data_IF_751334050536
#
_entry.id   IF_751334050536
#
_cell.length_a   1.000
_cell.length_b   1.000
_cell.length_c   1.000
_cell.angle_alpha   90.00
_cell.angle_beta   90.00
_cell.angle_gamma   90.00
#
_symmetry.space_group_name_H-M   'P 1'
#
loop_
_entity.id
_entity.type
_entity.pdbx_description
1 polymer ?
#
# COMPACT_ATOMS: atom_id res chain seq x y z
N UNK A 1 -60.97 -65.24 -42.45
CA UNK A 1 -62.08 -63.83 -42.34
C UNK A 1 -60.62 -62.90 -41.62
N UNK A 2 -60.26 -62.06 -42.06
CA UNK A 2 -59.39 -61.04 -41.74
C UNK A 2 -59.12 -60.49 -39.88
N UNK A 3 -57.62 -60.99 -40.05
CA UNK A 3 -56.94 -59.86 -38.57
C UNK A 3 -56.57 -59.10 -39.08
N UNK A 4 -56.67 -57.68 -38.43
CA UNK A 4 -55.64 -56.81 -38.71
C UNK A 4 -54.69 -56.33 -37.47
N UNK A 5 -53.50 -56.30 -37.94
CA UNK A 5 -52.44 -55.99 -36.77
C UNK A 5 -52.43 -54.63 -36.63
N UNK A 6 -52.34 -54.08 -35.30
CA UNK A 6 -52.11 -52.81 -34.75
C UNK A 6 -50.90 -52.83 -34.16
N UNK A 7 -49.70 -52.35 -34.94
CA UNK A 7 -48.60 -52.00 -34.18
C UNK A 7 -48.48 -50.93 -33.67
N UNK A 8 -48.20 -50.92 -32.28
CA UNK A 8 -48.07 -49.53 -31.22
C UNK A 8 -46.55 -48.91 -31.59
N UNK A 9 -46.67 -47.90 -31.90
CA UNK A 9 -45.42 -46.88 -31.68
C UNK A 9 -44.74 -46.41 -30.54
N UNK A 10 -44.43 -46.48 -29.79
CA UNK A 10 -43.78 -45.89 -28.58
C UNK A 10 -43.14 -45.01 -28.72
N UNK A 11 -43.24 -43.88 -29.04
CA UNK A 11 -42.62 -42.78 -28.94
C UNK A 11 -41.61 -42.23 -27.59
N UNK A 12 -40.28 -42.69 -27.42
CA UNK A 12 -40.25 -42.05 -26.36
C UNK A 12 -39.41 -40.36 -26.66
N UNK A 13 -40.14 -39.91 -25.79
CA UNK A 13 -39.95 -38.57 -25.25
C UNK A 13 -38.47 -38.39 -24.65
N UNK A 14 -37.26 -37.56 -25.24
CA UNK A 14 -36.30 -37.49 -24.86
C UNK A 14 -36.32 -36.05 -24.18
N UNK A 15 -36.84 -36.06 -22.90
CA UNK A 15 -36.47 -34.54 -21.90
C UNK A 15 -35.54 -34.04 -22.10
N UNK A 16 -35.00 -33.17 -22.69
CA UNK A 16 -33.89 -32.65 -23.01
C UNK A 16 -34.09 -31.27 -21.53
N UNK A 17 -33.05 -31.70 -20.31
CA UNK A 17 -32.88 -31.02 -19.59
C UNK A 17 -32.00 -30.05 -19.62
N UNK A 18 -32.67 -28.81 -19.70
CA UNK A 18 -31.88 -27.56 -20.20
C UNK A 18 -31.16 -27.13 -18.45
N UNK A 19 -30.48 -27.49 -18.89
CA UNK A 19 -28.98 -26.97 -17.59
C UNK A 19 -28.67 -25.59 -17.38
N UNK A 20 -29.80 -24.70 -16.57
CA UNK A 20 -30.08 -23.01 -16.73
C UNK A 20 -28.68 -22.92 -15.83
N UNK A 21 -27.79 -22.69 -17.09
CA UNK A 21 -26.25 -21.95 -16.11
C UNK A 21 -27.12 -20.70 -15.97
N UNK A 22 -26.68 -20.77 -14.11
CA UNK A 22 -27.05 -19.62 -13.55
C UNK A 22 -26.04 -18.74 -13.59
N UNK A 23 -26.15 -17.32 -14.37
CA UNK A 23 -25.37 -16.55 -15.22
C UNK A 23 -24.67 -15.74 -13.79
N UNK A 24 -23.69 -16.04 -13.61
CA UNK A 24 -22.72 -15.11 -12.95
C UNK A 24 -22.79 -13.78 -13.29
N UNK A 25 -24.24 -13.29 -12.32
CA UNK A 25 -24.35 -12.05 -12.50
C UNK A 25 -23.02 -11.51 -12.10
N UNK A 26 -21.98 -10.22 -12.70
CA UNK A 26 -21.26 -9.53 -12.96
C UNK A 26 -22.29 -8.55 -11.82
N UNK A 27 -21.78 -8.77 -10.31
CA UNK A 27 -22.29 -7.26 -9.04
C UNK A 27 -21.20 -6.38 -10.05
N UNK A 28 -22.09 -5.67 -11.01
CA UNK A 28 -21.39 -4.26 -11.25
C UNK A 28 -21.00 -3.55 -9.50
N UNK A 29 -19.83 -4.23 -9.18
CA UNK A 29 -19.54 -3.63 -7.19
C UNK A 29 -18.77 -2.75 -7.58
N UNK A 30 -18.89 -1.32 -6.96
CA UNK A 30 -18.56 -0.47 -6.76
C UNK A 30 -16.40 -0.97 -6.96
N UNK A 31 -15.54 -0.63 -7.29
CA UNK A 31 -14.41 -1.21 -7.62
C UNK A 31 -13.77 -0.60 -6.16
N UNK A 32 -13.50 -1.88 -5.57
CA UNK A 32 -12.77 -2.27 -3.81
C UNK A 32 -12.14 -1.23 -3.86
N UNK A 33 -11.65 -1.18 -2.09
CA UNK A 33 -10.88 -0.18 -1.90
C UNK A 33 -9.49 -0.90 -1.81
N UNK A 34 -8.13 0.21 -1.92
CA UNK A 34 -6.73 -0.40 -2.04
C UNK A 34 -6.24 0.60 -0.71
N UNK A 35 -5.37 -0.97 -0.60
CA UNK A 35 -4.68 -0.62 0.64
C UNK A 35 -3.25 -0.15 0.43
N UNK A 36 -3.17 0.75 0.61
CA UNK A 36 -1.58 1.32 -0.26
C UNK A 36 -0.37 1.15 0.76
N UNK A 37 -0.02 0.63 1.77
CA UNK A 37 0.87 0.17 2.24
C UNK A 37 0.33 -1.22 3.10
N UNK A 38 1.53 -2.41 2.89
CA UNK A 38 1.23 -3.72 3.69
C UNK A 38 2.42 -4.33 3.27
N UNK A 39 2.75 -5.08 4.34
CA UNK A 39 4.20 -5.55 4.35
C UNK A 39 3.56 -7.32 3.84
N UNK A 40 4.38 -8.28 3.42
CA UNK A 40 4.43 -9.85 3.13
C UNK A 40 5.53 -10.32 3.61
N UNK A 41 5.78 -11.43 4.12
CA UNK A 41 6.88 -12.33 3.88
C UNK A 41 6.46 -14.00 4.27
N UNK A 42 7.43 -14.86 4.46
CA UNK A 42 7.37 -16.33 4.49
C UNK A 42 8.32 -17.02 5.42
N UNK A 43 7.30 -18.01 5.78
CA UNK A 43 8.94 -18.78 7.02
C UNK A 43 9.86 -19.54 6.27
N UNK A 44 9.86 -19.46 4.80
CA UNK A 44 10.40 -20.00 4.05
C UNK A 44 11.89 -18.87 3.92
N UNK A 45 12.61 -18.99 5.05
CA UNK A 45 14.00 -18.32 5.15
C UNK A 45 15.39 -19.25 3.60
N UNK A 46 14.83 -20.38 3.13
CA UNK A 46 15.93 -20.87 2.34
C UNK A 46 15.39 -20.45 1.32
N UNK A 47 14.59 -20.15 0.85
CA UNK A 47 14.67 -19.60 -0.50
C UNK A 47 14.38 -18.16 -0.56
N UNK A 48 13.62 -17.68 0.37
CA UNK A 48 14.12 -16.11 0.70
C UNK A 48 14.59 -16.15 2.47
N UNK A 49 16.18 -15.73 1.83
CA UNK A 49 16.99 -15.83 2.84
C UNK A 49 17.00 -14.24 3.56
N UNK A 50 17.03 -14.25 4.67
CA UNK A 50 17.10 -13.16 5.72
C UNK A 50 18.01 -12.67 5.13
N UNK A 51 18.23 -11.11 5.51
CA UNK A 51 19.66 -10.15 5.08
C UNK A 51 20.31 -10.46 6.52
N UNK A 52 21.26 -9.86 6.29
CA UNK A 52 22.25 -9.84 7.39
C UNK A 52 21.73 -8.64 8.20
N UNK A 53 21.93 -9.48 9.29
CA UNK A 53 21.48 -8.86 10.76
C UNK A 53 19.86 -9.19 11.31
N UNK A 54 19.26 -9.46 10.62
CA UNK A 54 17.92 -10.78 10.86
C UNK A 54 18.15 -12.18 11.28
N UNK A 55 17.50 -12.95 12.08
CA UNK A 55 17.15 -14.20 12.17
C UNK A 55 15.81 -14.61 12.42
N UNK A 56 15.22 -15.34 12.27
CA UNK A 56 14.01 -16.10 12.48
C UNK A 56 13.03 -15.44 13.61
N UNK A 57 13.13 -15.59 14.87
CA UNK A 57 13.19 -14.95 15.97
C UNK A 57 12.63 -13.34 15.78
N UNK A 58 13.21 -12.90 14.49
CA UNK A 58 12.57 -11.56 14.68
C UNK A 58 11.98 -10.80 13.92
N UNK A 59 11.51 -11.99 12.90
CA UNK A 59 10.18 -11.75 12.51
C UNK A 59 8.57 -11.85 13.23
N UNK A 60 8.03 -11.08 13.33
CA UNK A 60 6.85 -11.15 13.68
C UNK A 60 5.69 -10.91 13.27
N UNK A 61 4.80 -11.34 12.88
CA UNK A 61 4.39 -12.64 13.40
C UNK A 61 5.69 -13.63 12.62
N UNK A 62 5.70 -15.08 12.60
CA UNK A 62 6.73 -15.82 12.08
C UNK A 62 6.49 -15.74 10.34
N UNK A 63 5.35 -15.71 9.63
CA UNK A 63 4.96 -15.53 8.47
C UNK A 63 3.81 -14.15 8.22
N UNK A 64 3.78 -13.84 7.37
CA UNK A 64 2.62 -13.14 7.04
C UNK A 64 2.91 -13.02 5.43
N UNK A 65 1.90 -14.35 4.92
CA UNK A 65 1.73 -14.39 3.35
C UNK A 65 0.26 -13.55 2.37
N UNK A 66 0.37 -13.53 1.70
CA UNK A 66 -0.73 -12.94 1.16
C UNK A 66 -2.29 -13.66 1.08
N UNK A 67 -2.34 -14.58 1.87
CA UNK A 67 -3.50 -15.43 1.91
C UNK A 67 -3.56 -15.00 3.66
N UNK A 68 -2.67 -15.02 4.44
CA UNK A 68 -2.63 -14.29 5.72
C UNK A 68 -3.37 -12.84 5.63
N UNK A 69 -2.82 -12.11 4.65
CA UNK A 69 -3.41 -11.24 4.83
C UNK A 69 -4.91 -10.47 4.21
N UNK A 70 -5.70 -11.77 2.93
CA UNK A 70 -6.51 -11.71 2.25
C UNK A 70 -6.88 -12.20 3.07
N UNK A 71 -7.18 -13.10 4.12
CA UNK A 71 -8.40 -13.34 5.40
C UNK A 71 -8.69 -11.57 6.40
N UNK A 72 -8.09 -10.69 6.34
CA UNK A 72 -8.12 -9.24 6.60
C UNK A 72 -8.47 -8.81 5.63
N UNK A 73 -8.25 -8.47 4.82
CA UNK A 73 -8.63 -7.27 3.67
C UNK A 73 -9.53 -7.66 3.24
N UNK A 74 -10.04 -8.71 2.43
CA UNK A 74 -10.99 -9.19 1.48
C UNK A 74 -12.64 -8.85 2.25
N UNK A 75 -12.94 -9.06 3.55
CA UNK A 75 -13.95 -9.10 4.05
C UNK A 75 -14.13 -7.11 4.75
N UNK A 76 -12.98 -6.66 4.22
CA UNK A 76 -13.33 -4.89 4.16
C UNK A 76 -13.72 -4.15 3.03
N UNK A 77 -13.88 -4.98 1.75
CA UNK A 77 -13.98 -4.67 0.48
C UNK A 77 -12.21 -4.15 -0.20
N UNK A 78 -11.43 -4.39 0.27
CA UNK A 78 -10.30 -4.42 -0.29
C UNK A 78 -9.62 -5.19 -1.42
N UNK A 79 -9.34 -4.71 -2.57
CA UNK A 79 -9.26 -5.51 -3.56
C UNK A 79 -7.84 -5.30 -4.69
N UNK A 80 -7.34 -4.32 -4.36
CA UNK A 80 -5.97 -4.15 -4.49
C UNK A 80 -5.15 -3.50 -3.52
N UNK A 81 -3.72 -3.80 -3.33
CA UNK A 81 -2.89 -3.71 -2.31
C UNK A 81 -1.55 -3.32 -2.67
N UNK A 82 -0.73 -2.30 -2.48
CA UNK A 82 0.62 -2.00 -2.10
C UNK A 82 1.25 -2.73 -1.70
N UNK A 83 2.10 -3.56 -2.06
CA UNK A 83 3.17 -4.25 -1.42
C UNK A 83 4.69 -3.62 -1.07
N UNK A 84 4.93 -3.10 0.14
CA UNK A 84 6.17 -2.39 0.61
C UNK A 84 7.19 -3.41 0.98
N UNK A 85 7.86 -3.39 -0.18
CA UNK A 85 9.38 -4.03 0.40
C UNK A 85 10.05 -4.68 2.38
N UNK A 86 9.76 -5.93 2.72
CA UNK A 86 9.62 -5.95 4.20
C UNK A 86 11.31 -5.64 3.98
N UNK A 87 11.81 -5.33 5.49
CA UNK A 87 13.29 -4.99 5.53
C UNK A 87 13.66 -6.18 5.96
N UNK A 88 13.18 -7.25 5.95
CA UNK A 88 13.61 -8.50 6.41
C UNK A 88 14.47 -9.04 5.57
N UNK A 89 14.56 -8.44 4.17
CA UNK A 89 14.79 -9.12 3.26
C UNK A 89 15.93 -8.00 2.37
N UNK A 90 16.10 -6.68 2.97
CA UNK A 90 16.80 -5.61 2.68
C UNK A 90 16.44 -5.00 0.53
N UNK A 91 17.27 -5.86 0.80
CA UNK A 91 17.50 -5.43 -0.81
C UNK A 91 16.81 -6.67 -1.91
N UNK A 92 17.05 -7.16 -1.33
CA UNK A 92 16.77 -8.77 -2.05
C UNK A 92 14.78 -8.51 -2.15
N UNK A 93 14.63 -7.99 -3.19
CA UNK A 93 12.98 -8.20 -3.73
C UNK A 93 12.54 -9.06 -4.02
N UNK A 94 12.99 -10.28 -4.51
CA UNK A 94 12.22 -11.59 -4.99
C UNK A 94 11.38 -12.20 -4.36
N UNK A 95 11.00 -12.21 -2.49
CA UNK A 95 9.43 -12.66 -2.56
C UNK A 95 8.50 -11.27 -3.07
N UNK A 96 8.78 -10.43 -2.89
CA UNK A 96 7.76 -9.35 -2.75
C UNK A 96 7.16 -9.29 -4.54
N UNK A 97 8.21 -9.48 -5.69
CA UNK A 97 8.16 -9.72 -6.88
C UNK A 97 7.22 -11.01 -7.27
N UNK A 98 7.33 -12.06 -6.59
CA UNK A 98 7.20 -13.67 -6.79
C UNK A 98 5.65 -13.74 -6.42
N UNK A 99 5.26 -12.77 -5.44
CA UNK A 99 4.08 -12.60 -5.00
C UNK A 99 3.14 -11.27 -6.16
N UNK A 100 3.90 -10.68 -6.16
CA UNK A 100 3.30 -9.89 -7.50
C UNK A 100 2.72 -10.75 -8.46
N UNK A 101 3.46 -11.14 -8.83
CA UNK A 101 3.48 -12.45 -10.36
C UNK A 101 2.76 -13.68 -9.73
N UNK A 102 2.60 -13.71 -8.95
CA UNK A 102 1.41 -15.05 -8.58
C UNK A 102 -0.01 -14.65 -8.41
N UNK A 103 -0.32 -12.58 -7.97
CA UNK A 103 -1.17 -12.44 -8.08
C UNK A 103 -1.77 -10.95 -9.17
N UNK A 104 -1.60 -11.19 -10.26
CA UNK A 104 -1.27 -10.20 -11.32
C UNK A 104 -2.88 -9.42 -11.15
N UNK A 105 -2.59 -8.34 -10.84
CA UNK A 105 -4.02 -7.37 -10.93
C UNK A 105 -3.96 -7.15 -9.74
N UNK A 106 -3.44 -7.67 -8.57
CA UNK A 106 -4.06 -7.19 -7.11
C UNK A 106 -2.91 -6.73 -6.38
N UNK A 107 -1.47 -6.59 -6.76
CA UNK A 107 -0.66 -5.96 -6.00
C UNK A 107 0.34 -4.89 -6.87
N UNK A 108 0.63 -4.20 -6.17
CA UNK A 108 1.42 -3.14 -6.55
C UNK A 108 2.88 -3.34 -5.81
N UNK A 109 3.96 -2.84 -6.44
CA UNK A 109 4.97 -3.22 -5.65
C UNK A 109 6.07 -1.32 -5.13
N UNK A 110 6.72 -1.35 -3.91
CA UNK A 110 7.27 -0.51 -3.29
C UNK A 110 8.89 -1.24 -3.33
N UNK A 111 9.74 -0.73 -3.57
CA UNK A 111 10.98 -2.19 -3.73
C UNK A 111 12.38 -0.99 -2.78
N UNK A 112 13.13 -1.87 -2.08
CA UNK A 112 14.26 -1.06 -1.79
C UNK A 112 15.39 -1.07 -2.35
N UNK A 113 16.00 -0.58 -2.97
CA UNK A 113 17.72 -0.87 -3.47
C UNK A 113 18.58 -0.23 -2.59
N UNK A 114 20.00 -0.51 -3.13
CA UNK A 114 20.96 0.08 -2.37
C UNK A 114 21.78 1.84 -3.16
N UNK A 115 21.10 2.62 -2.60
CA UNK A 115 21.39 4.12 -3.57
C UNK A 115 23.26 3.90 -3.81
N UNK A 116 24.01 3.08 -3.22
CA UNK A 116 25.35 3.92 -3.66
C UNK A 116 25.59 2.46 -4.47
N UNK A 117 24.66 1.53 -4.91
CA UNK A 117 24.79 0.66 -6.05
C UNK A 117 25.54 1.56 -7.51
N UNK A 118 26.12 1.24 -8.26
CA UNK A 118 27.05 1.18 -9.40
C UNK A 118 25.99 1.44 -10.48
N UNK A 119 24.83 0.85 -10.23
CA UNK A 119 24.01 1.14 -11.23
C UNK A 119 22.45 1.10 -10.72
N UNK A 120 22.66 2.34 -10.30
CA UNK A 120 20.98 3.16 -9.28
C UNK A 120 19.99 2.88 -10.24
N UNK A 121 20.27 3.68 -11.90
CA UNK A 121 19.46 3.70 -12.70
C UNK A 121 18.76 2.74 -13.59
N UNK A 122 19.36 1.51 -14.12
CA UNK A 122 19.55 0.26 -14.49
C UNK A 122 18.18 -0.57 -13.49
N UNK A 123 18.73 -0.52 -12.16
CA UNK A 123 18.23 -1.39 -11.09
C UNK A 123 16.81 -0.80 -10.79
N UNK A 124 16.75 0.10 -10.97
CA UNK A 124 15.09 1.21 -10.48
C UNK A 124 14.18 0.64 -11.56
N UNK A 125 14.97 0.59 -13.57
CA UNK A 125 14.15 0.71 -14.52
C UNK A 125 13.92 -1.00 -14.72
N UNK A 126 14.88 -1.65 -14.04
CA UNK A 126 14.10 -3.19 -14.20
C UNK A 126 13.46 -3.79 -13.34
N UNK A 127 13.03 -2.92 -12.01
CA UNK A 127 12.02 -3.30 -11.02
C UNK A 127 11.17 -2.66 -11.63
N UNK A 128 10.97 -1.48 -12.21
CA UNK A 128 9.69 -1.01 -13.05
C UNK A 128 8.61 -1.39 -13.79
N UNK A 129 10.27 -2.42 -14.71
CA UNK A 129 9.77 -3.59 -15.56
C UNK A 129 9.03 -4.70 -15.57
N UNK A 130 8.91 -4.74 -13.84
CA UNK A 130 8.37 -5.90 -12.81
C UNK A 130 7.14 -5.38 -12.04
N UNK A 131 6.65 -4.18 -12.64
CA UNK A 131 5.52 -3.81 -11.80
C UNK A 131 5.96 -3.04 -10.71
N UNK A 132 7.00 -2.56 -9.87
CA UNK A 132 7.25 -1.81 -8.96
C UNK A 132 7.33 -0.08 -9.64
N UNK A 133 6.41 0.57 -8.46
CA UNK A 133 5.85 1.80 -8.97
C UNK A 133 6.47 2.91 -7.92
N UNK A 134 7.73 2.41 -6.89
CA UNK A 134 7.90 3.14 -6.07
C UNK A 134 8.91 2.68 -5.26
N UNK A 135 10.20 3.83 -4.57
CA UNK A 135 11.48 2.93 -3.55
C UNK A 135 11.09 3.37 -2.22
N UNK A 136 11.44 2.11 -1.66
CA UNK A 136 11.46 2.75 -0.03
C UNK A 136 12.64 3.31 0.33
N UNK A 137 12.54 4.99 0.94
CA UNK A 137 13.67 5.34 1.37
C UNK A 137 13.24 5.53 2.80
N UNK A 138 14.39 5.21 4.20
CA UNK A 138 14.65 5.13 5.02
C UNK A 138 15.84 6.06 5.62
N UNK A 139 16.03 6.53 6.46
CA UNK A 139 16.96 7.37 7.24
C UNK A 139 17.87 6.38 7.81
N UNK A 140 17.42 4.83 8.39
CA UNK A 140 17.66 3.86 8.85
C UNK A 140 18.87 4.21 10.12
N UNK A 141 20.09 4.04 10.22
CA UNK A 141 21.10 4.61 11.31
C UNK A 141 22.01 5.68 10.84
N UNK A 142 21.29 6.41 9.58
CA UNK A 142 22.09 8.11 9.42
C UNK A 142 22.23 8.75 10.39
N UNK A 143 23.80 9.29 10.69
CA UNK A 143 23.75 10.21 11.57
C UNK A 143 23.37 11.69 11.06
N UNK A 144 23.76 12.50 10.08
CA UNK A 144 23.48 13.29 9.07
C UNK A 144 22.53 12.77 8.09
N UNK A 145 21.50 13.09 8.21
CA UNK A 145 19.93 12.81 7.10
C UNK A 145 20.42 14.07 6.04
N UNK A 146 20.92 15.08 6.42
CA UNK A 146 20.58 15.90 5.24
C UNK A 146 21.77 15.82 4.18
N UNK A 147 23.10 15.51 4.85
CA UNK A 147 24.58 14.95 4.03
C UNK A 147 23.83 13.55 3.00
N UNK A 148 23.07 12.83 4.05
CA UNK A 148 22.63 11.38 3.20
C UNK A 148 22.02 11.64 2.12
N UNK A 149 20.47 12.10 2.23
CA UNK A 149 20.30 12.79 1.28
C UNK A 149 20.81 13.98 0.09
N UNK A 150 21.79 14.56 0.19
CA UNK A 150 22.12 15.16 -0.18
C UNK A 150 23.13 14.20 -1.59
N UNK A 151 23.66 12.99 -0.90
CA UNK A 151 24.49 11.88 -1.94
C UNK A 151 24.07 11.88 -3.29
N UNK A 152 25.55 11.59 -4.04
CA UNK A 152 25.11 11.69 -5.61
C UNK A 152 24.39 10.18 -5.63
N UNK A 153 24.18 9.37 -4.80
CA UNK A 153 23.34 7.88 -5.18
C UNK A 153 21.62 7.99 -4.81
N UNK A 154 21.31 9.39 -4.06
CA UNK A 154 20.21 9.65 -3.33
C UNK A 154 19.63 10.44 -4.58
N UNK A 155 20.48 11.73 -5.13
CA UNK A 155 20.34 12.12 -5.96
C UNK A 155 19.93 11.64 -7.37
N UNK A 156 20.62 11.04 -7.91
CA UNK A 156 20.43 9.89 -9.12
C UNK A 156 18.57 9.51 -8.65
N UNK A 157 18.59 8.72 -7.70
CA UNK A 157 17.56 7.89 -7.56
C UNK A 157 16.20 9.08 -7.98
N UNK A 158 16.70 10.23 -7.07
CA UNK A 158 14.99 11.26 -7.09
C UNK A 158 14.86 11.58 -8.80
N UNK A 159 16.05 12.03 -9.58
CA UNK A 159 16.30 12.11 -10.72
C UNK A 159 15.44 10.83 -11.60
N UNK A 160 15.87 9.48 -11.20
CA UNK A 160 15.54 8.63 -11.99
C UNK A 160 14.13 8.12 -11.48
N UNK A 161 13.30 8.75 -10.58
CA UNK A 161 12.02 8.77 -10.35
C UNK A 161 11.05 9.57 -11.06
N UNK A 162 11.76 10.90 -11.00
CA UNK A 162 10.76 11.50 -12.12
C UNK A 162 11.32 11.73 -13.50
N UNK A 163 12.29 10.36 -13.93
CA UNK A 163 11.90 10.83 -15.28
C UNK A 163 11.36 9.04 -15.98
N UNK A 164 11.23 8.13 -15.09
CA UNK A 164 10.43 6.95 -14.71
C UNK A 164 9.30 6.86 -14.46
N UNK A 165 8.62 8.48 -13.81
CA UNK A 165 7.31 8.21 -13.35
C UNK A 165 7.47 7.35 -11.85
N UNK A 166 8.38 7.02 -11.05
CA UNK A 166 8.51 6.15 -10.03
C UNK A 166 8.15 6.99 -8.98
N UNK A 167 8.25 6.59 -7.70
CA UNK A 167 7.73 7.55 -6.09
C UNK A 167 8.90 7.20 -5.43
N UNK A 168 8.86 8.02 -4.57
CA UNK A 168 10.14 8.24 -3.99
C UNK A 168 9.28 8.35 -2.34
N UNK A 169 9.09 7.00 -2.01
CA UNK A 169 8.23 6.24 -0.39
C UNK A 169 9.19 6.34 0.63
N UNK A 170 8.70 7.77 1.25
CA UNK A 170 9.80 8.27 2.60
C UNK A 170 9.25 7.80 3.83
N UNK A 171 9.87 6.73 4.54
CA UNK A 171 9.68 6.02 6.03
C UNK A 171 10.88 6.89 6.63
N UNK A 172 9.78 8.50 7.57
CA UNK A 172 10.53 9.43 8.36
C UNK A 172 10.18 9.90 9.30
N UNK A 173 10.74 10.27 9.96
CA UNK A 173 10.16 10.94 11.64
C UNK A 173 10.35 12.56 11.31
N UNK A 174 9.25 13.65 12.14
CA UNK A 174 9.40 14.87 11.97
C UNK A 174 10.09 15.70 11.53
N UNK A 175 11.12 15.26 12.03
CA UNK A 175 12.62 15.96 12.31
C UNK A 175 13.00 16.08 11.10
N UNK A 176 13.05 15.18 10.23
CA UNK A 176 13.23 15.12 9.09
C UNK A 176 12.82 15.97 8.03
N UNK A 177 11.47 16.28 7.68
CA UNK A 177 10.69 16.94 6.78
C UNK A 177 11.63 18.25 6.90
N UNK A 178 12.50 19.32 7.23
CA UNK A 178 12.88 20.29 6.68
C UNK A 178 14.14 19.80 5.57
N UNK A 179 14.79 18.76 5.81
CA UNK A 179 15.78 18.20 4.59
C UNK A 179 14.89 17.74 3.54
N UNK A 180 13.41 17.12 3.57
CA UNK A 180 12.48 16.88 2.78
C UNK A 180 12.12 17.72 1.69
N UNK A 181 11.71 18.95 2.53
CA UNK A 181 11.45 20.12 2.25
C UNK A 181 12.60 20.76 0.59
N UNK A 182 13.54 20.59 1.17
CA UNK A 182 14.71 20.73 0.56
C UNK A 182 15.01 20.07 -0.95
N UNK A 183 15.12 18.93 -0.26
CA UNK A 183 14.96 18.26 -1.50
C UNK A 183 13.35 18.11 -2.44
N UNK A 184 12.31 18.65 -2.38
CA UNK A 184 11.07 18.78 -2.99
C UNK A 184 11.23 19.91 -4.07
N UNK A 185 11.93 21.03 -3.32
CA UNK A 185 12.69 21.75 -4.00
C UNK A 185 13.66 21.58 -5.04
N UNK A 186 14.84 21.09 -4.90
CA UNK A 186 15.91 20.62 -5.42
C UNK A 186 15.43 19.75 -6.89
N UNK A 187 14.53 18.86 -6.74
CA UNK A 187 13.64 18.13 -7.77
C UNK A 187 12.14 18.08 -7.50
N UNK A 188 12.09 19.39 -8.38
CA UNK A 188 10.33 19.15 -8.21
C UNK A 188 9.49 18.43 -9.22
N UNK A 189 10.15 17.79 -10.07
CA UNK A 189 9.26 16.61 -10.84
C UNK A 189 9.31 15.30 -10.42
N UNK A 190 9.60 15.40 -9.11
CA UNK A 190 9.68 13.95 -8.55
C UNK A 190 9.03 13.76 -7.75
N UNK A 191 7.80 12.64 -8.19
CA UNK A 191 6.67 12.30 -6.81
C UNK A 191 7.29 11.42 -5.83
N UNK A 192 6.80 11.65 -4.81
CA UNK A 192 7.05 12.14 -3.38
C UNK A 192 6.31 11.00 -2.93
N UNK A 193 5.47 9.89 -2.04
CA UNK A 193 4.98 10.18 -1.09
C UNK A 193 5.51 9.83 0.25
N UNK A 194 5.03 10.06 1.05
CA UNK A 194 5.11 10.06 2.84
C UNK A 194 4.39 9.44 3.24
N UNK A 195 5.12 8.49 3.72
CA UNK A 195 4.65 7.15 4.88
C UNK A 195 4.02 7.57 6.26
N UNK A 196 3.04 7.59 6.74
CA UNK A 196 2.10 7.45 8.09
C UNK A 196 2.42 8.61 8.66
N UNK A 197 2.34 9.27 7.92
CA UNK A 197 2.18 11.30 8.11
C UNK A 197 3.37 11.61 8.68
N UNK A 198 4.32 11.13 8.26
CA UNK A 198 6.28 11.66 8.56
C UNK A 198 6.21 10.98 10.32
N UNK A 199 4.93 9.82 10.31
CA UNK A 199 5.61 9.58 12.14
C UNK A 199 4.75 10.47 13.00
N UNK A 200 3.93 11.69 12.55
CA UNK A 200 3.81 12.26 13.83
C UNK A 200 2.99 12.33 14.73
N UNK A 201 3.13 12.18 15.82
CA UNK A 201 2.32 11.35 17.01
C UNK A 201 2.77 10.47 17.47
N UNK A 202 4.16 9.84 16.93
CA UNK A 202 4.20 8.55 17.22
C UNK A 202 4.79 8.39 18.37
N UNK A 203 5.68 9.40 19.16
CA UNK A 203 6.34 9.28 20.33
C UNK A 203 5.09 10.11 21.78
N UNK A 204 4.12 10.40 21.45
CA UNK A 204 3.19 10.67 22.34
C UNK A 204 1.75 11.38 21.70
N UNK A 205 1.50 12.22 21.92
CA UNK A 205 0.19 12.90 21.38
C UNK A 205 0.57 13.53 20.35
N UNK A 206 -0.22 13.93 19.43
CA UNK A 206 0.13 14.59 18.22
C UNK A 206 0.53 16.49 18.37
N UNK A 207 1.92 16.98 18.15
CA UNK A 207 2.26 18.12 18.58
C UNK A 207 2.32 18.79 17.46
N UNK A 208 1.20 20.30 17.37
CA UNK A 208 1.39 21.10 16.62
C UNK A 208 2.53 21.68 15.91
N UNK A 209 3.66 21.38 16.43
CA UNK A 209 5.20 21.46 15.97
C UNK A 209 5.57 20.77 15.16
N UNK A 210 5.12 19.74 14.96
CA UNK A 210 5.45 18.41 14.75
C UNK A 210 4.20 18.57 12.82
N UNK A 211 3.09 18.74 13.20
CA UNK A 211 1.75 18.85 12.29
C UNK A 211 2.32 19.67 11.56
N UNK A 212 2.91 21.04 11.94
CA UNK A 212 3.55 22.45 10.87
C UNK A 212 4.08 21.75 10.23
N UNK A 213 5.04 21.40 10.52
CA UNK A 213 6.41 20.43 10.08
C UNK A 213 5.62 19.61 8.60
N UNK A 214 4.70 19.00 8.84
CA UNK A 214 4.04 17.66 7.90
C UNK A 214 3.63 18.72 6.93
N UNK A 215 2.56 19.40 7.52
CA UNK A 215 1.79 20.20 6.81
C UNK A 215 2.16 21.23 5.93
N UNK A 216 3.28 22.26 5.97
CA UNK A 216 4.43 22.65 5.43
C UNK A 216 4.44 21.88 4.47
N UNK A 217 4.92 20.98 3.84
CA UNK A 217 4.99 19.83 2.67
C UNK A 217 3.91 20.08 1.64
N UNK A 218 2.53 20.73 1.60
CA UNK A 218 1.47 20.66 1.36
C UNK A 218 1.79 21.77 0.11
N UNK A 219 2.60 22.53 0.06
CA UNK A 219 2.87 23.35 -0.66
C UNK A 219 3.92 23.00 -2.03
N UNK A 220 4.12 21.60 -2.19
CA UNK A 220 4.58 20.95 -3.28
C UNK A 220 3.75 19.86 -3.81
N UNK A 221 3.65 20.29 -4.96
CA UNK A 221 2.23 19.11 -5.29
C UNK A 221 2.39 18.00 -5.89
N UNK A 222 3.72 17.84 -6.06
CA UNK A 222 4.63 16.36 -6.21
C UNK A 222 4.10 15.56 -5.17
N UNK A 223 4.04 16.13 -3.64
CA UNK A 223 3.89 15.32 -2.55
C UNK A 223 2.47 14.60 -2.01
N UNK A 224 2.44 13.16 -2.03
CA UNK A 224 1.29 12.49 -1.64
C UNK A 224 1.58 12.05 0.11
N UNK A 225 0.54 12.22 0.57
CA UNK A 225 0.75 11.35 1.92
C UNK A 225 -0.46 10.30 2.06
N UNK A 226 0.49 9.05 2.81
CA UNK A 226 0.16 7.65 3.25
C UNK A 226 -1.29 8.33 4.84
N UNK A 227 -2.13 8.61 4.95
CA UNK A 227 -2.83 8.34 6.26
C UNK A 227 -3.22 6.96 6.69
N UNK A 228 -2.32 6.61 7.80
CA UNK A 228 -2.13 5.45 7.89
C UNK A 228 -1.48 4.97 9.52
N UNK A 229 -1.33 3.43 9.63
CA UNK A 229 -0.30 3.07 11.09
C UNK A 229 -0.89 3.57 12.22
N UNK A 230 -2.43 3.65 11.91
CA UNK A 230 -2.99 4.49 13.09
C UNK A 230 -2.82 3.94 14.59
N UNK A 231 -2.21 2.66 14.58
CA UNK A 231 -2.65 1.78 15.93
C UNK A 231 -0.43 2.36 16.38
N UNK A 232 0.20 2.96 15.94
CA UNK A 232 1.46 3.80 16.25
C UNK A 232 1.33 5.00 16.87
N UNK A 233 0.16 6.04 16.35
CA UNK A 233 0.23 7.37 16.33
C UNK A 233 -0.90 7.88 17.42
N UNK A 234 -0.57 8.93 17.77
CA UNK A 234 -1.37 9.17 18.94
C UNK A 234 -1.61 8.34 20.27
N UNK A 235 -2.94 8.22 20.47
CA UNK A 235 -3.11 7.70 21.49
C UNK A 235 -3.02 5.85 21.13
N UNK A 236 -2.82 5.81 20.43
CA UNK A 236 -2.63 4.13 19.68
C UNK A 236 -3.46 3.15 20.30
N UNK A 237 -5.19 3.40 20.19
CA UNK A 237 -5.81 2.89 20.83
C UNK A 237 -6.97 2.93 19.56
N UNK A 238 -7.55 1.79 18.99
CA UNK A 238 -8.94 2.08 18.62
C UNK A 238 -9.73 2.33 19.34
N UNK A 239 -10.99 3.58 18.78
CA UNK A 239 -11.46 3.42 17.01
C UNK A 239 -10.47 4.71 16.20
N UNK A 240 -9.15 4.97 16.99
CA UNK A 240 -8.68 6.08 16.46
C UNK A 240 -8.66 7.30 16.16
N UNK A 241 -10.03 7.79 16.68
CA UNK A 241 -10.51 9.14 16.26
C UNK A 241 -10.30 9.97 17.01
N UNK A 242 -8.98 9.92 18.12
CA UNK A 242 -7.90 10.96 18.21
C UNK A 242 -7.10 11.53 16.81
N UNK A 243 -7.31 11.13 15.85
CA UNK A 243 -6.47 11.29 15.38
C UNK A 243 -7.26 11.85 14.21
N UNK A 244 -8.42 12.51 14.37
CA UNK A 244 -9.39 13.20 13.42
C UNK A 244 -9.16 14.34 12.97
N UNK A 245 -8.60 15.32 14.19
CA UNK A 245 -8.26 16.83 14.21
C UNK A 245 -7.19 16.72 12.86
N UNK A 246 -6.17 16.08 13.29
CA UNK A 246 -4.67 15.60 12.67
C UNK A 246 -5.48 15.80 10.82
N UNK A 247 -6.15 14.34 10.35
CA UNK A 247 -6.34 14.09 9.35
C UNK A 247 -7.19 15.15 8.86
N UNK A 248 -8.51 15.76 9.61
CA UNK A 248 -9.00 17.25 8.87
C UNK A 248 -7.99 17.87 8.16
N UNK A 249 -6.73 18.37 9.30
CA UNK A 249 -5.98 19.39 8.90
C UNK A 249 -4.82 19.44 7.65
N UNK A 250 -5.00 17.83 7.29
CA UNK A 250 -4.04 17.21 5.92
C UNK A 250 -4.90 16.93 4.77
N UNK A 251 -6.51 16.87 5.07
CA UNK A 251 -7.31 17.31 3.90
C UNK A 251 -7.12 18.60 4.00
N UNK A 252 -7.51 19.31 4.20
CA UNK A 252 -7.18 20.61 4.43
C UNK A 252 -6.14 21.65 3.26
N UNK A 253 -5.09 20.46 3.59
CA UNK A 253 -3.81 21.45 3.23
C UNK A 253 -3.61 20.89 2.52
N UNK A 254 -3.36 19.19 1.69
CA UNK A 254 -3.31 18.49 1.01
C UNK A 254 -4.02 18.03 -0.35
N UNK A 255 -5.39 18.37 0.46
CA UNK A 255 -6.88 17.89 -0.53
C UNK A 255 -6.87 16.06 -0.49
N UNK A 256 -7.90 15.14 -1.06
CA UNK A 256 -8.49 14.32 -0.40
C UNK A 256 -7.02 13.73 -1.65
N UNK A 257 -7.45 14.19 -2.68
CA UNK A 257 -6.36 13.86 -4.41
C UNK A 257 -4.85 13.66 -3.41
N UNK A 258 -4.39 14.04 -2.60
CA UNK A 258 -3.17 13.52 -2.53
C UNK A 258 -2.78 13.09 -0.65
N UNK A 259 -3.99 12.63 -0.38
CA UNK A 259 -4.40 11.76 0.24
C UNK A 259 -4.25 9.64 -0.02
N UNK A 260 -4.21 8.74 0.73
CA UNK A 260 -4.79 7.83 0.78
C UNK A 260 -4.07 6.93 2.00
N UNK A 261 -5.60 5.82 2.56
CA UNK A 261 -5.44 5.39 3.30
C UNK A 261 -4.61 3.74 3.31
N UNK A 262 -3.90 3.71 4.11
CA UNK A 262 -3.34 2.15 4.17
C UNK A 262 -3.21 1.62 5.90
N UNK A 263 -3.14 0.10 5.67
CA UNK A 263 -2.82 -0.39 6.96
C UNK A 263 -2.05 -0.48 7.50
N UNK A 264 -0.91 -0.76 7.16
CA UNK A 264 0.50 -1.16 7.69
C UNK A 264 0.67 -2.39 8.36
N UNK A 265 -0.55 -3.71 7.76
CA UNK A 265 -0.51 -4.76 7.68
C UNK A 265 0.80 -5.88 7.68
N UNK A 266 1.17 -6.31 8.85
CA UNK A 266 0.60 -7.00 9.68
C UNK A 266 0.78 -6.43 10.98
N UNK A 267 1.18 -4.77 11.45
CA UNK A 267 1.56 -4.45 12.22
C UNK A 267 0.36 -3.81 12.99
N UNK A 268 -1.21 -3.30 12.21
CA UNK A 268 -2.35 -2.93 12.01
C UNK A 268 -2.70 -4.27 12.82
N UNK A 269 -3.01 -5.43 12.74
CA UNK A 269 -3.56 -6.82 13.45
C UNK A 269 -2.96 -7.21 14.51
N UNK A 270 -1.75 -6.85 14.71
CA UNK A 270 -1.09 -7.10 16.22
C UNK A 270 -2.20 -7.05 17.39
N UNK A 271 -1.68 -7.75 18.54
CA UNK A 271 -3.12 -7.41 19.91
C UNK A 271 -3.37 -6.51 19.98
N UNK A 272 -4.59 -6.09 20.24
CA UNK A 272 -5.31 -5.15 20.49
C UNK A 272 -5.55 -4.20 19.82
N UNK A 273 -5.41 -4.59 18.32
CA UNK A 273 -5.69 -3.74 16.79
C UNK A 273 -6.13 -5.00 15.74
N UNK A 274 -6.82 -4.52 14.59
CA UNK A 274 -7.76 -4.90 14.35
C UNK A 274 -7.75 -3.98 12.73
N UNK A 275 -7.87 -5.07 11.16
CA UNK A 275 -8.08 -4.21 10.27
C UNK A 275 -9.02 -3.49 9.61
N UNK A 276 -10.61 -3.77 10.27
CA UNK A 276 -11.63 -3.39 10.12
C UNK A 276 -11.60 -1.33 11.10
N UNK A 277 -11.28 -1.50 12.66
CA UNK A 277 -10.51 -0.27 12.60
C UNK A 277 -10.06 0.87 12.04
N UNK A 278 -8.85 0.02 11.14
CA UNK A 278 -7.83 1.06 10.44
C UNK A 278 -9.05 1.87 9.24
N UNK A 279 -9.42 0.86 8.44
CA UNK A 279 -10.42 0.93 7.36
C UNK A 279 -11.39 2.31 8.09
N UNK A 280 -12.40 1.54 8.74
CA UNK A 280 -13.42 2.01 9.48
C UNK A 280 -13.55 3.99 9.69
N UNK A 281 -12.00 4.30 10.29
CA UNK A 281 -11.84 5.65 11.24
C UNK A 281 -12.30 6.38 9.39
N UNK A 282 -11.73 6.27 8.29
CA UNK A 282 -11.89 6.88 7.07
C UNK A 282 -13.65 6.54 6.72
N UNK A 283 -14.12 5.51 6.26
CA UNK A 283 -14.59 5.17 5.56
C UNK A 283 -15.92 5.59 6.47
N UNK A 284 -15.93 5.45 7.72
CA UNK A 284 -17.46 5.11 8.27
C UNK A 284 -17.41 6.30 9.19
N UNK A 285 -16.29 6.74 9.79
CA UNK A 285 -16.57 7.31 11.39
C UNK A 285 -15.45 8.77 10.87
N UNK A 286 -15.21 9.63 10.18
CA UNK A 286 -14.55 10.94 10.21
C UNK A 286 -15.96 11.14 8.89
N UNK A 287 -16.97 12.06 9.69
CA UNK A 287 -17.74 12.75 9.11
C UNK A 287 -18.08 13.64 8.39
N UNK A 288 -16.47 14.46 8.55
CA UNK A 288 -16.64 15.60 8.10
C UNK A 288 -15.66 15.44 6.25
N UNK A 289 -15.48 13.96 5.99
CA UNK A 289 -14.91 13.57 4.92
C UNK A 289 -16.39 13.17 3.78
N UNK A 290 -16.58 13.83 2.74
CA UNK A 290 -17.52 13.72 1.75
C UNK A 290 -17.18 12.49 1.10
N UNK A 291 -17.98 12.22 0.66
CA UNK A 291 -17.77 10.97 -0.28
C UNK A 291 -17.11 11.07 -1.08
N UNK A 292 -16.94 12.04 -2.01
CA UNK A 292 -15.76 12.03 -3.12
C UNK A 292 -14.00 12.28 -1.96
N UNK A 293 -14.35 12.79 -0.95
CA UNK A 293 -12.94 12.66 -0.48
C UNK A 293 -12.62 11.34 0.04
N UNK A 294 -13.81 10.60 0.40
CA UNK A 294 -13.55 8.98 1.01
C UNK A 294 -13.07 8.01 -0.30
N UNK A 295 -13.61 8.52 -1.68
CA UNK A 295 -13.40 7.85 -2.73
C UNK A 295 -11.84 7.89 -3.31
N UNK A 296 -11.59 9.28 -2.87
CA UNK A 296 -9.95 9.75 -3.25
C UNK A 296 -9.16 8.88 -2.28
N UNK A 297 -9.18 8.83 -1.28
CA UNK A 297 -8.43 8.35 0.38
C UNK A 297 -7.92 6.84 0.01
N UNK A 298 -9.55 6.28 0.18
CA UNK A 298 -9.79 4.60 0.03
C UNK A 298 -9.06 3.96 -1.44
N UNK A 299 -8.97 4.30 -2.34
CA UNK A 299 -8.90 3.90 -3.94
C UNK A 299 -8.41 5.23 -4.87
N UNK A 300 -8.69 6.28 -4.81
CA UNK A 300 -8.63 7.06 -6.34
C UNK A 300 -7.08 7.34 -6.53
N UNK A 301 -6.67 7.67 -5.14
CA UNK A 301 -5.17 8.41 -4.95
C UNK A 301 -4.02 7.06 -4.81
N UNK A 302 -4.29 6.35 -4.32
CA UNK A 302 -3.29 4.79 -4.56
C UNK A 302 -3.89 4.68 -5.70
N UNK A 303 -4.52 4.33 -6.73
CA UNK A 303 -4.60 3.84 -8.53
C UNK A 303 -3.89 4.83 -8.92
N UNK A 304 -4.04 5.80 -8.96
CA UNK A 304 -3.34 6.77 -9.90
C UNK A 304 -1.86 6.27 -9.70
N UNK A 305 -1.17 6.87 -7.91
CA UNK A 305 0.25 6.24 -7.36
C UNK A 305 0.98 5.25 -8.00
N UNK A 306 0.57 3.95 -7.65
CA UNK A 306 0.49 2.91 -7.90
C UNK A 306 0.39 1.78 -9.02
N UNK A 307 -0.97 2.17 -9.97
CA UNK A 307 -1.53 0.86 -10.53
C UNK A 307 -1.81 1.66 -11.85
N UNK A 308 -0.99 3.28 -12.34
CA UNK A 308 -1.55 3.98 -13.65
C UNK A 308 -0.44 3.39 -14.29
#
# INVERSE_FOLDING_TARGET
MNAISRRSFLHSSISAATASLAGCSSIEGHPGHIDAHVHVWTPDTVKYPLAPGFKKPDMKPASFTPEQLFAHCKPEGVSRIVLIQMSYYATDNRYMLDMMKAHPGVFGGVAIIDENAADVRGRMVALRKQGVRGFRVTPGKQKDIAAWLGSSGMAEMWKVAADEDLNICLLINPDTLGAIDKMCVKFPRTPVVIDHFARVGMAGPVTRAELDRLLHLSKHPQVTLKTSAFYALGKKKAPYTDLGPMIRECRDHFGAKRLMWASDCPFQVDPGHNYHDSIALVRDRLDFLTADDKAWMLRKTAERVFFS
#
